data_IF_217886012026
#
_entry.id   IF_217886012026
#
_cell.length_a   1.000
_cell.length_b   1.000
_cell.length_c   1.000
_cell.angle_alpha   90.00
_cell.angle_beta   90.00
_cell.angle_gamma   90.00
#
_symmetry.space_group_name_H-M   'P 1'
#
loop_
_entity.id
_entity.type
_entity.pdbx_description
1 polymer ?
#
# COMPACT_ATOMS: atom_id res chain seq x y z
N UNK A 1 -8.23 29.19 34.00
CA UNK A 1 -8.13 29.79 33.08
C UNK A 1 -7.14 28.04 32.21
N UNK A 2 -8.27 26.98 32.13
CA UNK A 2 -6.81 25.78 31.50
C UNK A 2 -7.02 26.05 30.24
N UNK A 3 -5.51 26.19 30.16
CA UNK A 3 -5.01 25.71 28.84
C UNK A 3 -4.51 24.29 28.25
N UNK A 4 -5.85 23.69 27.21
CA UNK A 4 -5.68 22.52 26.84
C UNK A 4 -4.99 22.66 25.79
N UNK A 5 -3.86 21.84 26.57
CA UNK A 5 -2.55 20.78 25.94
C UNK A 5 -3.03 19.83 24.83
N UNK A 6 -2.90 20.56 23.86
CA UNK A 6 -3.74 19.31 22.42
C UNK A 6 -2.34 18.61 22.16
N UNK A 7 -2.48 17.76 22.85
CA UNK A 7 -1.40 16.69 22.34
C UNK A 7 -1.96 16.36 20.85
N UNK A 8 -0.56 16.86 20.28
CA UNK A 8 0.11 16.80 18.65
C UNK A 8 -0.13 14.87 18.71
N UNK A 9 -0.80 14.45 18.59
CA UNK A 9 -0.92 12.75 18.37
C UNK A 9 -0.10 12.89 16.90
N UNK A 10 1.49 12.55 17.30
CA UNK A 10 2.68 12.18 16.44
C UNK A 10 1.75 10.82 16.19
N UNK A 11 0.86 10.73 15.01
CA UNK A 11 1.15 9.53 14.51
C UNK A 11 2.18 8.63 13.80
N UNK A 12 2.75 7.56 14.70
CA UNK A 12 4.25 7.23 15.23
C UNK A 12 4.21 6.54 13.77
N UNK A 13 4.75 7.11 12.83
CA UNK A 13 5.05 6.80 11.43
C UNK A 13 6.05 5.51 11.35
N UNK A 14 5.35 4.08 11.90
CA UNK A 14 6.48 3.31 12.06
C UNK A 14 7.44 3.49 10.67
N UNK A 15 8.68 3.28 10.96
CA UNK A 15 9.85 3.39 9.69
C UNK A 15 9.61 2.56 8.83
N UNK A 16 9.64 3.09 7.53
CA UNK A 16 9.14 2.10 6.53
C UNK A 16 10.37 1.12 6.08
N UNK A 17 9.63 -0.39 6.09
CA UNK A 17 10.45 -1.38 6.37
C UNK A 17 11.09 -1.39 4.45
N UNK A 18 10.08 -0.89 3.99
CA UNK A 18 10.59 -0.50 1.97
C UNK A 18 9.60 0.59 1.70
N UNK A 19 10.18 1.21 1.02
CA UNK A 19 9.35 1.80 -0.13
C UNK A 19 8.88 1.28 -1.68
N UNK A 20 7.89 0.91 -2.01
CA UNK A 20 7.40 0.51 -3.35
C UNK A 20 6.92 1.66 -4.46
N UNK A 21 7.67 2.16 -5.36
CA UNK A 21 6.99 2.80 -6.44
C UNK A 21 6.27 2.66 -7.67
N UNK A 22 4.87 2.82 -7.72
CA UNK A 22 4.36 2.42 -8.29
C UNK A 22 3.41 2.90 -9.12
N UNK A 23 2.86 2.80 -10.52
CA UNK A 23 2.21 3.79 -11.14
C UNK A 23 0.85 2.39 -11.58
N UNK A 24 -0.26 4.26 -12.09
CA UNK A 24 -1.75 3.72 -12.12
C UNK A 24 -1.24 3.43 -13.54
N UNK A 25 -3.14 3.39 -14.18
CA UNK A 25 -3.31 2.65 -15.59
C UNK A 25 -2.51 4.28 -16.52
N UNK A 26 -2.93 5.41 -15.60
CA UNK A 26 -2.52 6.78 -16.52
C UNK A 26 -1.37 6.76 -16.58
N UNK A 27 -0.13 6.24 -15.40
CA UNK A 27 1.68 6.77 -15.86
C UNK A 27 1.34 7.64 -14.82
N UNK A 28 0.38 8.00 -13.47
CA UNK A 28 0.95 8.44 -12.65
C UNK A 28 1.36 7.82 -11.41
N UNK A 29 2.68 8.31 -11.08
CA UNK A 29 3.72 7.78 -9.90
C UNK A 29 2.98 7.72 -8.57
N UNK A 30 2.65 6.70 -7.96
CA UNK A 30 2.47 6.69 -6.38
C UNK A 30 3.85 5.88 -5.95
N UNK A 31 3.86 5.39 -4.29
CA UNK A 31 4.36 4.48 -3.61
C UNK A 31 3.36 4.00 -2.83
N UNK A 32 4.03 2.36 -1.93
CA UNK A 32 3.61 2.16 -1.24
C UNK A 32 4.55 1.68 -0.22
N UNK A 33 4.51 1.95 0.96
CA UNK A 33 5.52 2.33 2.09
C UNK A 33 4.93 1.12 3.23
N UNK A 34 6.07 -0.20 3.19
CA UNK A 34 5.51 -1.28 3.92
C UNK A 34 6.06 -0.45 4.84
N UNK A 35 5.19 -0.90 5.99
CA UNK A 35 5.57 -0.65 7.81
C UNK A 35 5.85 -2.07 8.42
N UNK A 36 5.76 -2.35 9.06
CA UNK A 36 5.32 -3.62 10.48
C UNK A 36 3.71 -3.59 10.35
N UNK A 37 2.79 -3.33 9.95
CA UNK A 37 1.42 -3.43 10.30
C UNK A 37 0.63 -2.92 8.89
N UNK A 38 1.18 -2.32 8.57
CA UNK A 38 0.28 -1.39 6.91
C UNK A 38 1.00 -1.33 5.72
N UNK A 39 0.04 -1.55 4.53
CA UNK A 39 0.55 -0.90 3.53
C UNK A 39 0.04 0.79 3.54
N UNK A 40 0.79 2.04 3.60
CA UNK A 40 0.51 2.98 3.32
C UNK A 40 0.83 3.76 1.77
N UNK A 41 -0.40 3.41 1.34
CA UNK A 41 -0.52 4.29 -0.44
C UNK A 41 -0.78 5.42 -0.22
N UNK A 42 0.40 6.38 -1.17
CA UNK A 42 0.30 7.68 -0.94
C UNK A 42 1.05 8.13 -3.12
N UNK A 43 0.02 8.79 -2.94
CA UNK A 43 0.32 9.94 -4.49
C UNK A 43 -1.34 9.07 -5.19
N UNK A 44 -1.02 7.38 -5.41
CA UNK A 44 -2.05 7.28 -6.49
C UNK A 44 -3.51 6.82 -6.02
N UNK A 45 -3.63 6.69 -4.40
CA UNK A 45 -4.82 6.67 -3.69
C UNK A 45 -3.79 6.89 -2.30
N UNK A 46 -4.53 8.07 -1.18
CA UNK A 46 -3.73 7.77 -0.06
C UNK A 46 -4.72 7.04 0.98
N UNK A 47 -4.50 6.08 1.23
CA UNK A 47 -4.97 5.21 1.83
C UNK A 47 -3.87 3.96 2.62
N UNK A 48 -4.11 4.13 4.07
CA UNK A 48 -3.48 2.99 5.12
C UNK A 48 -4.70 1.83 5.22
N UNK A 49 -3.52 0.68 4.98
CA UNK A 49 -4.19 -0.48 5.24
C UNK A 49 -3.74 -1.16 5.61
N UNK A 50 -3.91 -2.12 6.43
CA UNK A 50 -3.63 -3.20 7.86
C UNK A 50 -3.37 -4.58 6.79
N UNK A 51 -2.38 -4.97 6.76
CA UNK A 51 -1.90 -5.81 6.28
C UNK A 51 -2.79 -7.30 6.88
N UNK A 52 -3.61 -7.54 7.64
CA UNK A 52 -4.74 -8.19 8.11
C UNK A 52 -5.74 -8.40 7.27
N UNK A 53 -5.80 -6.97 6.93
CA UNK A 53 -7.30 -6.51 5.69
C UNK A 53 -7.04 -7.21 4.15
N UNK A 54 -5.71 -7.20 4.17
CA UNK A 54 -5.32 -7.67 2.85
C UNK A 54 -5.83 -8.86 2.44
N UNK A 55 -7.02 -9.01 1.42
CA UNK A 55 -7.51 -10.30 1.05
C UNK A 55 -6.79 -11.20 0.36
N UNK A 56 -6.15 -10.60 -0.92
CA UNK A 56 -5.18 -11.01 -1.88
C UNK A 56 -4.61 -10.08 -2.80
N UNK A 57 -3.40 -10.49 -3.13
CA UNK A 57 -2.35 -9.47 -4.40
C UNK A 57 -2.03 -10.39 -5.64
N UNK A 58 -3.29 -10.04 -6.39
CA UNK A 58 -3.04 -10.86 -7.69
C UNK A 58 -2.17 -10.09 -8.85
N UNK A 59 -0.92 -10.92 -9.62
CA UNK A 59 -0.28 -10.40 -10.70
C UNK A 59 -1.56 -10.56 -11.98
N UNK A 60 -1.61 -9.38 -12.56
CA UNK A 60 -2.83 -9.59 -13.99
C UNK A 60 -2.05 -9.63 -15.25
N UNK A 61 -0.91 -8.94 -15.39
CA UNK A 61 -0.15 -9.11 -16.43
C UNK A 61 1.36 -8.68 -16.79
N UNK A 62 2.00 -9.17 -17.44
CA UNK A 62 3.69 -9.03 -17.21
C UNK A 62 3.67 -7.36 -18.25
N UNK A 63 4.51 -7.39 -17.61
CA UNK A 63 4.99 -5.77 -18.57
C UNK A 63 6.27 -5.43 -19.13
N UNK A 64 6.96 -4.67 -19.99
CA UNK A 64 8.30 -4.16 -20.49
C UNK A 64 9.05 -3.89 -19.08
N UNK A 65 10.58 -4.31 -19.32
CA UNK A 65 11.51 -3.78 -18.11
C UNK A 65 11.21 -4.51 -16.70
N UNK A 66 10.72 -5.45 -16.87
CA UNK A 66 10.46 -6.22 -15.24
C UNK A 66 9.40 -5.34 -14.83
N UNK A 67 8.85 -4.85 -15.30
CA UNK A 67 7.35 -4.55 -14.38
C UNK A 67 6.24 -5.39 -14.47
N UNK A 68 4.93 -5.42 -13.52
CA UNK A 68 4.22 -6.05 -13.77
C UNK A 68 2.78 -5.49 -13.14
N UNK A 69 1.69 -5.69 -13.78
CA UNK A 69 0.38 -4.99 -13.24
C UNK A 69 -0.10 -6.35 -12.39
N UNK A 70 -0.35 -5.50 -10.73
CA UNK A 70 -0.86 -6.29 -10.04
C UNK A 70 -2.26 -5.80 -9.35
N UNK A 71 -3.10 -6.38 -8.81
CA UNK A 71 -4.19 -6.27 -8.49
C UNK A 71 -3.89 -6.36 -6.39
N UNK A 72 -4.64 -5.31 -5.61
CA UNK A 72 -4.13 -4.97 -4.06
C UNK A 72 -5.71 -5.66 -3.95
N UNK A 73 -6.47 -6.66 -3.09
CA UNK A 73 -7.83 -6.36 -3.21
C UNK A 73 -7.44 -6.45 -1.32
N UNK A 74 -8.62 -5.58 -0.81
CA UNK A 74 -8.49 -5.45 0.71
C UNK A 74 -10.08 -5.49 1.38
N UNK A 75 -10.30 -5.14 2.32
CA UNK A 75 -11.01 -5.24 3.61
C UNK A 75 -11.26 -3.79 3.79
N UNK A 76 -12.20 -2.84 3.30
CA UNK A 76 -11.89 -1.21 4.49
C UNK A 76 -12.66 -1.25 5.44
N UNK A 77 -12.70 -0.28 6.48
CA UNK A 77 -13.40 -0.43 7.79
C UNK A 77 -14.06 -0.76 8.17
N UNK A 78 -15.11 -1.22 6.97
CA UNK A 78 -16.88 -0.91 6.78
C UNK A 78 -17.16 -2.35 6.44
N UNK A 79 -16.25 -3.63 6.31
CA UNK A 79 -15.74 -4.51 5.65
C UNK A 79 -16.04 -4.67 4.24
N UNK A 80 -16.62 -3.49 3.58
CA UNK A 80 -16.15 -3.90 1.77
C UNK A 80 -15.15 -3.66 1.14
N UNK A 81 -14.84 -4.69 0.52
CA UNK A 81 -14.14 -5.14 -0.39
C UNK A 81 -13.71 -4.13 -1.66
N UNK A 82 -12.42 -3.70 -1.30
CA UNK A 82 -12.09 -2.77 -2.46
C UNK A 82 -10.57 -3.51 -3.10
N UNK A 83 -10.07 -2.73 -4.20
CA UNK A 83 -9.43 -3.33 -5.04
C UNK A 83 -8.37 -1.65 -5.58
N UNK A 84 -7.09 -2.23 -5.54
CA UNK A 84 -6.32 -1.07 -6.21
C UNK A 84 -5.13 -2.00 -7.17
N UNK A 85 -5.62 -1.28 -8.34
CA UNK A 85 -4.73 -1.67 -9.64
C UNK A 85 -3.50 -0.63 -10.00
N UNK A 86 -2.76 -1.68 -9.58
CA UNK A 86 -1.12 -0.23 -9.82
C UNK A 86 -0.12 -1.49 -10.65
N UNK A 87 0.92 -0.90 -11.55
CA UNK A 87 2.04 -1.55 -12.22
C UNK A 87 3.27 -0.92 -11.11
N UNK A 88 3.95 -2.21 -11.17
CA UNK A 88 5.04 -1.89 -9.82
C UNK A 88 6.36 -3.16 -10.44
N UNK A 89 7.89 -3.06 -10.14
CA UNK A 89 8.46 -3.66 -10.39
C UNK A 89 8.45 -5.63 -9.75
N UNK A 90 8.65 -6.51 -10.59
CA UNK A 90 8.53 -7.74 -10.38
C UNK A 90 8.82 -8.16 -8.90
N UNK A 91 10.25 -7.66 -8.93
CA UNK A 91 10.89 -7.68 -7.02
C UNK A 91 10.01 -7.13 -6.37
N UNK A 92 9.77 -6.05 -6.30
CA UNK A 92 8.59 -5.50 -5.48
C UNK A 92 7.54 -6.43 -5.11
N UNK A 93 6.23 -6.59 -6.30
CA UNK A 93 5.37 -7.66 -6.33
C UNK A 93 5.69 -8.77 -5.67
N UNK A 94 6.90 -9.34 -5.43
CA UNK A 94 6.85 -10.28 -4.39
C UNK A 94 7.74 -10.29 -3.46
N UNK A 95 7.91 -8.85 -2.80
CA UNK A 95 8.18 -8.78 -1.74
C UNK A 95 6.37 -8.18 -1.44
N UNK A 96 6.19 -7.39 -1.37
CA UNK A 96 4.44 -7.07 -1.45
C UNK A 96 4.12 -8.78 -0.73
N UNK A 97 3.87 -9.00 -1.94
CA UNK A 97 3.27 -10.83 -1.47
C UNK A 97 4.13 -11.22 -0.42
N UNK A 98 5.26 -11.88 -0.36
CA UNK A 98 5.74 -11.99 0.85
C UNK A 98 5.59 -11.40 2.48
N UNK A 99 6.14 -9.79 2.23
CA UNK A 99 5.54 -9.00 3.21
C UNK A 99 3.68 -9.48 4.04
N UNK A 100 2.77 -9.54 3.26
CA UNK A 100 1.40 -9.99 3.53
C UNK A 100 1.32 -11.03 3.76
N UNK A 101 2.29 -12.01 3.33
CA UNK A 101 2.15 -13.53 3.80
C UNK A 101 0.92 -14.04 2.70
N UNK A 102 0.73 -13.53 1.94
CA UNK A 102 0.05 -14.21 0.62
C UNK A 102 0.74 -14.79 -0.65
#
# INVERSE_FOLDING_TARGET
MDMYKVRNMAVTVASPIKKIIVYNAQGEQGSIELTQETLEFKGIKNVSIKKSYVDAITKIADKALGKCDCEITYYDMFGGKEKIAVMMNENDYKILRRVCGK
#
